data_IF_936186041925
#
_entry.id   IF_936186041925
#
_cell.length_a   1.000
_cell.length_b   1.000
_cell.length_c   1.000
_cell.angle_alpha   90.00
_cell.angle_beta   90.00
_cell.angle_gamma   90.00
#
_symmetry.space_group_name_H-M   'P 1'
#
loop_
_entity.id
_entity.type
_entity.pdbx_description
1 polymer ?
#
# COMPACT_ATOMS: atom_id res chain seq x y z
N UNK A 1 14.61 10.86 7.86
CA UNK A 1 14.30 11.59 7.44
C UNK A 1 13.10 11.64 7.24
N UNK A 2 11.86 11.02 7.51
CA UNK A 2 10.49 11.17 7.31
C UNK A 2 9.82 12.01 8.38
N UNK A 3 10.78 12.64 9.10
CA UNK A 3 10.55 13.14 10.72
C UNK A 3 11.09 14.53 10.04
N UNK A 4 11.88 14.82 9.08
CA UNK A 4 12.02 16.09 9.10
C UNK A 4 13.10 16.19 7.10
N UNK A 5 11.49 16.20 6.74
CA UNK A 5 12.16 16.80 5.12
C UNK A 5 13.41 17.97 4.35
N UNK A 6 13.39 18.90 5.15
CA UNK A 6 14.03 19.95 5.30
C UNK A 6 15.71 19.26 4.98
N UNK A 7 15.93 18.54 5.64
CA UNK A 7 17.72 17.64 5.62
C UNK A 7 17.46 16.83 4.61
N UNK A 8 16.80 16.94 3.83
CA UNK A 8 16.44 15.63 2.73
C UNK A 8 17.97 16.41 1.53
N UNK A 9 17.82 17.28 1.59
CA UNK A 9 19.03 18.01 0.36
C UNK A 9 20.39 17.73 0.85
N UNK A 10 20.34 17.63 1.99
CA UNK A 10 21.83 17.20 2.63
C UNK A 10 22.09 15.45 2.65
N UNK A 11 20.82 14.68 2.54
CA UNK A 11 21.65 13.09 1.84
C UNK A 11 21.98 12.74 1.10
N UNK A 12 23.06 12.65 0.80
CA UNK A 12 24.22 11.81 -0.36
C UNK A 12 24.04 10.56 -0.59
N UNK A 13 22.94 9.65 -0.17
CA UNK A 13 22.57 8.35 0.10
C UNK A 13 21.39 8.30 -1.27
N UNK A 14 21.22 8.94 -1.71
CA UNK A 14 19.87 8.90 -2.13
C UNK A 14 19.82 8.06 -3.32
N UNK A 15 20.72 7.51 -4.08
CA UNK A 15 21.54 6.73 -4.87
C UNK A 15 21.62 4.87 -4.21
N UNK A 16 21.69 5.25 -3.14
CA UNK A 16 21.96 3.59 -2.06
C UNK A 16 20.49 3.30 -1.67
N UNK A 17 19.42 3.90 -1.92
CA UNK A 17 18.04 3.30 -1.42
C UNK A 17 17.62 2.93 -2.90
N UNK A 18 17.39 0.95 -2.17
CA UNK A 18 16.74 0.57 -3.23
C UNK A 18 15.26 0.81 -3.45
N UNK A 19 14.63 0.29 -4.80
CA UNK A 19 13.11 0.52 -5.44
C UNK A 19 12.29 0.60 -4.23
N UNK A 20 12.18 -0.40 -2.91
CA UNK A 20 11.19 -0.65 -2.26
C UNK A 20 11.70 0.47 -0.72
N UNK A 21 12.67 0.69 -0.66
CA UNK A 21 12.75 1.64 0.18
C UNK A 21 12.50 2.69 -0.41
N UNK A 22 12.49 3.13 -1.79
CA UNK A 22 12.02 4.36 -2.19
C UNK A 22 10.75 4.62 -2.26
N UNK A 23 10.13 3.28 -2.47
CA UNK A 23 8.48 3.00 -2.44
C UNK A 23 7.72 3.93 -1.06
N UNK A 24 8.51 2.80 0.52
CA UNK A 24 7.82 3.24 1.65
C UNK A 24 8.61 4.42 1.76
N UNK A 25 9.49 5.07 1.42
CA UNK A 25 9.91 6.63 1.89
C UNK A 25 8.59 7.68 0.77
N UNK A 26 8.38 7.07 -0.25
CA UNK A 26 7.40 8.14 -0.57
C UNK A 26 5.66 7.93 -0.20
N UNK A 27 5.88 6.61 -0.25
CA UNK A 27 4.04 6.59 0.95
C UNK A 27 3.79 7.11 2.35
N UNK A 28 5.05 7.70 2.49
CA UNK A 28 5.04 8.80 3.72
C UNK A 28 5.45 10.39 3.16
N UNK A 29 5.98 10.15 2.52
CA UNK A 29 6.74 11.59 2.41
C UNK A 29 6.82 12.19 0.35
N UNK A 30 5.63 11.82 -0.34
CA UNK A 30 5.61 12.30 -1.52
C UNK A 30 6.51 13.03 -1.95
N UNK A 31 6.71 14.59 -1.12
CA UNK A 31 7.39 15.42 -1.66
C UNK A 31 8.88 15.14 -2.20
N UNK A 32 9.20 13.99 -1.70
CA UNK A 32 10.77 13.53 -1.83
C UNK A 32 10.98 13.13 -3.14
N UNK A 33 10.24 13.40 -3.98
CA UNK A 33 9.71 12.44 -5.41
C UNK A 33 11.21 12.79 -6.49
N UNK A 34 11.77 14.18 -6.22
CA UNK A 34 12.28 14.85 -6.85
C UNK A 34 14.16 14.23 -6.63
N UNK A 35 14.37 13.72 -5.10
CA UNK A 35 15.24 13.32 -5.37
C UNK A 35 15.59 11.99 -5.79
N UNK A 36 14.60 11.08 -5.90
CA UNK A 36 14.52 9.75 -6.79
C UNK A 36 15.66 10.02 -8.02
N UNK A 37 16.31 8.97 -8.29
CA UNK A 37 17.03 8.67 -9.11
C UNK A 37 16.19 8.32 -10.27
N UNK A 38 15.09 7.63 -10.09
CA UNK A 38 14.50 6.90 -11.44
C UNK A 38 12.57 6.84 -10.80
N UNK A 39 12.79 8.47 -10.99
CA UNK A 39 10.80 8.45 -10.10
C UNK A 39 9.59 7.49 -11.07
N UNK A 40 9.91 7.11 -11.96
CA UNK A 40 8.79 6.43 -13.24
C UNK A 40 8.71 4.83 -13.14
N UNK A 41 10.08 4.22 -12.28
CA UNK A 41 9.66 3.05 -11.77
C UNK A 41 8.07 2.61 -11.33
N UNK A 42 7.78 1.63 -11.66
CA UNK A 42 6.29 1.48 -11.24
C UNK A 42 6.41 1.29 -9.78
N UNK A 43 7.05 0.71 -8.98
CA UNK A 43 6.77 0.16 -7.26
C UNK A 43 7.39 1.73 -6.77
N UNK A 44 8.12 2.22 -7.69
CA UNK A 44 8.11 3.71 -6.72
C UNK A 44 7.24 4.78 -7.05
N UNK A 45 6.57 4.85 -7.99
CA UNK A 45 5.39 5.43 -8.68
C UNK A 45 4.21 4.92 -7.55
N UNK A 46 3.79 3.33 -7.27
CA UNK A 46 3.36 3.20 -6.32
C UNK A 46 3.39 3.69 -4.93
N UNK A 47 4.28 3.82 -4.38
CA UNK A 47 5.11 4.68 -3.29
C UNK A 47 4.28 6.22 -3.35
N UNK A 48 5.06 6.80 -4.19
CA UNK A 48 4.69 8.44 -4.25
C UNK A 48 2.69 8.37 -4.52
N UNK A 49 2.07 7.72 -5.55
CA UNK A 49 0.23 7.54 -5.64
C UNK A 49 0.26 7.35 -3.81
N UNK A 50 0.57 6.07 -3.21
CA UNK A 50 0.06 5.94 -1.87
C UNK A 50 0.01 7.16 -0.45
N UNK A 51 1.39 7.96 -0.81
CA UNK A 51 1.25 9.20 0.17
C UNK A 51 0.86 10.38 -0.67
N UNK A 52 0.31 10.06 -2.16
CA UNK A 52 -0.15 11.47 -2.49
C UNK A 52 -1.76 10.95 -3.94
N UNK A 53 -2.04 10.55 -3.01
CA UNK A 53 -3.33 9.72 -3.80
C UNK A 53 -4.26 10.57 -4.70
N UNK A 54 -4.23 11.68 -4.92
CA UNK A 54 -4.74 13.03 -5.93
C UNK A 54 -4.09 12.55 -7.33
N UNK A 55 -3.21 12.16 -7.28
CA UNK A 55 -1.94 12.12 -7.85
C UNK A 55 -2.21 11.14 -9.08
N UNK A 56 -3.60 10.11 -8.48
CA UNK A 56 -3.80 8.78 -9.64
C UNK A 56 -4.26 9.45 -10.62
N UNK A 57 -5.04 10.62 -10.66
CA UNK A 57 -5.80 11.10 -11.97
C UNK A 57 -5.00 11.24 -12.91
N UNK A 58 -3.76 11.40 -12.89
CA UNK A 58 -2.68 11.50 -14.24
C UNK A 58 -1.73 10.39 -14.69
N UNK A 59 -2.85 8.35 -13.78
CA UNK A 59 -2.25 7.75 -14.04
C UNK A 59 -3.27 6.86 -15.51
N UNK A 60 -2.11 7.00 -16.72
CA UNK A 60 -2.81 6.22 -17.89
C UNK A 60 -3.01 4.65 -17.55
N UNK A 61 -1.89 4.02 -17.45
CA UNK A 61 -1.44 2.67 -17.64
C UNK A 61 -1.76 1.94 -15.92
N UNK A 62 -2.48 1.55 -15.89
CA UNK A 62 -2.45 0.75 -14.17
C UNK A 62 -1.83 -1.05 -14.53
N UNK A 63 -1.58 -1.49 -15.44
CA UNK A 63 -0.96 -3.08 -15.35
C UNK A 63 0.12 -3.02 -15.28
N UNK A 64 0.93 -1.74 -15.41
CA UNK A 64 2.60 -1.88 -14.95
C UNK A 64 2.84 -2.14 -13.49
N UNK A 65 1.88 -2.32 -12.66
CA UNK A 65 2.04 -2.10 -11.09
C UNK A 65 1.81 -3.53 -10.57
N UNK A 66 3.14 -4.02 -9.42
CA UNK A 66 2.69 -5.63 -9.14
C UNK A 66 1.65 -5.27 -8.01
N UNK A 67 1.24 -6.74 -7.55
CA UNK A 67 0.43 -6.91 -6.45
C UNK A 67 0.62 -6.17 -5.41
N UNK A 68 2.01 -6.64 -5.04
CA UNK A 68 2.59 -5.74 -3.94
C UNK A 68 2.49 -4.16 -3.49
N UNK A 69 2.85 -3.75 -5.26
CA UNK A 69 2.26 -2.38 -5.41
C UNK A 69 0.77 -1.71 -5.58
N UNK A 70 0.33 -2.88 -5.57
CA UNK A 70 -1.62 -2.46 -5.25
C UNK A 70 -1.99 -2.60 -3.71
N UNK A 71 -1.22 -3.35 -3.22
CA UNK A 71 -1.22 -3.88 -1.57
C UNK A 71 -1.13 -2.48 -1.18
N UNK A 72 0.79 -1.72 -1.11
CA UNK A 72 0.60 -0.30 -0.72
C UNK A 72 -0.28 0.67 -1.17
N UNK A 73 -0.50 0.58 -2.29
CA UNK A 73 -1.99 1.80 -2.71
C UNK A 73 -2.87 1.48 -1.72
N UNK A 74 -3.62 0.26 -1.85
CA UNK A 74 -4.87 0.07 -1.16
C UNK A 74 -4.89 0.05 0.03
N UNK A 75 -3.75 0.34 1.24
CA UNK A 75 -3.59 0.04 2.44
C UNK A 75 -3.24 1.50 2.84
N UNK A 76 -3.15 2.70 1.86
CA UNK A 76 -2.99 4.29 1.96
C UNK A 76 -4.63 4.93 1.97
N UNK A 77 -5.11 4.76 0.94
CA UNK A 77 -6.01 5.01 0.52
C UNK A 77 -7.23 4.24 -0.42
N UNK A 78 -8.46 4.13 -0.26
CA UNK A 78 -9.77 3.83 -1.11
C UNK A 78 -10.14 4.10 -2.28
N UNK A 79 -9.23 5.27 -2.99
CA UNK A 79 -9.54 5.96 -4.10
C UNK A 79 -8.91 5.31 -5.28
N UNK A 80 -7.82 4.33 -5.05
CA UNK A 80 -7.02 2.92 -5.74
C UNK A 80 -8.13 2.29 -6.65
N UNK A 81 -9.34 1.81 -5.64
CA UNK A 81 -10.17 0.56 -5.08
C UNK A 81 -10.95 0.75 -6.76
N UNK A 82 -11.18 1.83 -7.60
CA UNK A 82 -12.04 1.32 -8.68
C UNK A 82 -11.43 0.98 -9.79
N UNK A 83 -9.62 1.26 -9.76
CA UNK A 83 -8.36 0.76 -10.48
C UNK A 83 -8.03 -0.52 -10.25
N UNK A 84 -8.24 -1.08 -8.82
CA UNK A 84 -7.55 -2.35 -8.68
C UNK A 84 -8.46 -3.32 -9.58
N UNK A 85 -7.36 -4.16 -10.40
CA UNK A 85 -8.32 -5.10 -10.86
C UNK A 85 -7.97 -6.81 -10.43
N UNK A 86 -6.88 -6.41 -9.52
CA UNK A 86 -6.18 -7.44 -9.33
C UNK A 86 -6.40 -7.86 -7.54
N UNK A 87 -7.76 -8.06 -7.49
CA UNK A 87 -8.19 -8.22 -6.03
C UNK A 87 -8.53 -9.89 -5.99
N UNK A 88 -9.01 -10.75 -6.86
CA UNK A 88 -9.06 -11.87 -6.92
C UNK A 88 -7.50 -13.18 -6.92
N UNK A 89 -6.53 -12.48 -7.39
CA UNK A 89 -4.73 -12.49 -7.79
C UNK A 89 -4.06 -12.25 -5.85
N UNK A 90 -4.74 -11.69 -4.99
CA UNK A 90 -4.10 -11.10 -4.04
C UNK A 90 -4.32 -12.87 -3.12
N UNK A 91 -2.53 -12.61 -2.31
CA UNK A 91 -2.56 -14.30 -1.38
C UNK A 91 -3.56 -13.87 -0.45
N UNK A 92 -3.36 -14.65 0.60
CA UNK A 92 -4.10 -14.97 1.85
C UNK A 92 -3.29 -13.62 2.80
N UNK A 93 -2.08 -13.91 2.67
CA UNK A 93 -1.42 -12.35 3.75
C UNK A 93 -1.64 -11.03 2.88
N UNK A 94 -1.53 -11.16 1.67
CA UNK A 94 -2.39 -10.17 1.19
C UNK A 94 -3.59 -9.05 2.11
N UNK A 95 -5.04 -10.12 2.55
CA UNK A 95 -6.04 -10.01 2.41
C UNK A 95 -5.93 -9.71 4.25
N UNK A 96 -5.00 -10.57 4.64
CA UNK A 96 -4.84 -10.26 6.31
C UNK A 96 -4.37 -8.86 6.28
N UNK A 97 -3.32 -8.64 5.87
CA UNK A 97 -2.38 -6.96 5.69
C UNK A 97 -3.77 -6.50 5.60
N UNK A 98 -3.95 -6.11 4.39
CA UNK A 98 -5.29 -5.00 4.05
C UNK A 98 -6.21 -4.74 5.36
N UNK A 99 -6.76 -6.49 5.47
CA UNK A 99 -8.20 -6.15 6.40
C UNK A 99 -7.38 -5.67 8.26
N UNK A 100 -6.28 -5.72 7.89
CA UNK A 100 -5.40 -5.00 9.41
C UNK A 100 -5.67 -3.52 9.13
N UNK A 101 -5.67 -2.95 8.18
CA UNK A 101 -5.35 -2.00 7.75
C UNK A 101 -7.08 -0.92 7.69
N UNK A 102 -7.30 -1.56 6.96
CA UNK A 102 -8.87 -1.53 6.40
C UNK A 102 -9.87 -2.47 6.07
N UNK A 103 -10.41 -2.79 7.62
CA UNK A 103 -11.50 -3.55 7.31
C UNK A 103 -13.01 -3.58 6.41
N UNK A 104 -13.02 -2.56 6.26
CA UNK A 104 -14.17 -2.29 5.56
C UNK A 104 -14.36 -3.35 4.01
N UNK A 105 -12.93 -3.78 3.59
CA UNK A 105 -12.59 -4.78 2.64
C UNK A 105 -13.02 -6.13 2.84
N UNK A 106 -13.47 -6.09 4.07
CA UNK A 106 -13.96 -7.50 4.43
C UNK A 106 -14.95 -8.31 3.55
N UNK A 107 -15.94 -7.16 3.10
CA UNK A 107 -16.94 -7.71 2.08
C UNK A 107 -16.54 -8.12 0.55
N UNK A 108 -15.60 -7.58 0.24
CA UNK A 108 -14.53 -8.48 -0.65
C UNK A 108 -13.85 -9.39 -0.68
N UNK A 109 -13.01 -9.69 0.51
CA UNK A 109 -12.19 -11.01 0.83
C UNK A 109 -12.67 -12.39 0.35
N UNK A 110 -12.12 -12.91 -0.39
CA UNK A 110 -12.59 -14.56 -0.70
C UNK A 110 -12.59 -15.11 -0.20
N UNK A 111 -11.38 -14.73 0.79
CA UNK A 111 -10.31 -15.95 1.69
C UNK A 111 -10.44 -15.63 3.41
N UNK A 112 -11.71 -15.22 3.51
CA UNK A 112 -11.85 -15.49 5.11
C UNK A 112 -12.12 -16.29 6.05
N UNK A 113 -12.13 -17.31 5.61
CA UNK A 113 -12.35 -18.58 6.19
C UNK A 113 -10.56 -19.29 5.93
N UNK A 114 -9.83 -18.77 5.26
CA UNK A 114 -8.37 -19.57 5.17
C UNK A 114 -7.77 -18.68 6.26
N UNK A 115 -8.22 -17.51 6.87
CA UNK A 115 -7.38 -17.55 8.11
C UNK A 115 -6.85 -18.00 9.00
N UNK A 116 -5.72 -18.73 9.66
CA UNK A 116 -5.53 -19.16 11.22
C UNK A 116 -6.50 -18.65 11.62
N UNK A 117 -6.39 -19.37 12.91
CA UNK A 117 -7.35 -18.76 13.95
C UNK A 117 -6.86 -17.71 14.91
N UNK A 118 -5.81 -17.74 15.22
CA UNK A 118 -5.04 -16.91 15.88
C UNK A 118 -4.72 -15.33 14.84
N UNK A 119 -4.47 -15.67 14.04
CA UNK A 119 -4.65 -14.65 12.68
C UNK A 119 -5.59 -13.61 12.48
N UNK A 120 -6.95 -14.38 12.85
CA UNK A 120 -8.52 -14.36 12.77
C UNK A 120 -8.66 -13.21 14.40
N UNK A 121 -8.63 -13.83 15.42
CA UNK A 121 -8.29 -13.36 16.45
C UNK A 121 -8.08 -12.28 16.51
N UNK A 122 -6.52 -11.82 16.04
CA UNK A 122 -6.06 -10.29 15.97
C UNK A 122 -6.58 -9.46 15.47
N UNK A 123 -7.41 -9.84 14.20
CA UNK A 123 -8.04 -8.67 13.36
C UNK A 123 -9.38 -8.47 14.59
N UNK A 124 -10.05 -9.44 14.67
CA UNK A 124 -10.85 -9.19 15.82
C UNK A 124 -10.59 -8.35 17.02
N UNK A 125 -9.59 -8.39 16.99
CA UNK A 125 -8.90 -7.60 18.75
C UNK A 125 -8.56 -5.92 18.38
N UNK A 126 -8.07 -6.02 16.67
CA UNK A 126 -8.55 -4.57 16.31
C UNK A 126 -8.96 -3.95 15.98
N UNK A 127 -10.15 -5.07 14.99
CA UNK A 127 -11.88 -4.14 14.62
C UNK A 127 -12.28 -5.50 14.81
N UNK A 128 -13.39 -5.15 15.60
CA UNK A 128 -14.52 -5.89 16.16
C UNK A 128 -15.38 -6.05 15.52
N UNK A 129 -15.69 -5.16 15.00
CA UNK A 129 -16.75 -5.27 13.75
C UNK A 129 -16.47 -6.69 12.70
N UNK A 130 -15.22 -6.96 12.72
CA UNK A 130 -15.24 -8.63 12.12
C UNK A 130 -15.57 -9.79 12.29
N UNK A 131 -16.06 -9.53 13.52
CA UNK A 131 -16.84 -10.77 14.28
C UNK A 131 -17.87 -11.34 13.55
N UNK A 132 -18.51 -10.83 13.38
CA UNK A 132 -19.81 -11.12 12.50
C UNK A 132 -19.54 -11.50 11.26
N UNK A 133 -18.31 -11.72 10.83
CA UNK A 133 -17.74 -12.39 9.04
C UNK A 133 -17.08 -13.53 9.61
N UNK A 134 -17.34 -13.98 10.81
CA UNK A 134 -16.71 -15.96 10.50
C UNK A 134 -17.32 -16.27 11.93
N UNK A 135 -18.44 -17.00 11.26
CA UNK A 135 -19.23 -18.22 12.77
C UNK A 135 -18.45 -19.70 13.02
#
# INVERSE_FOLDING_TARGET
MAKQPQLAAYCRCWKNFSINEWAELLSVQPRLISYCPNPKHPTIQAGFLAGSPESAAYIKDWSCFSLYDWLLMLCNSYDFEPHCNCWKRFPVSYWWNLLFHLPDYIERCPVINQFPEDDWQLLCRKHPVLKKYRF
#
